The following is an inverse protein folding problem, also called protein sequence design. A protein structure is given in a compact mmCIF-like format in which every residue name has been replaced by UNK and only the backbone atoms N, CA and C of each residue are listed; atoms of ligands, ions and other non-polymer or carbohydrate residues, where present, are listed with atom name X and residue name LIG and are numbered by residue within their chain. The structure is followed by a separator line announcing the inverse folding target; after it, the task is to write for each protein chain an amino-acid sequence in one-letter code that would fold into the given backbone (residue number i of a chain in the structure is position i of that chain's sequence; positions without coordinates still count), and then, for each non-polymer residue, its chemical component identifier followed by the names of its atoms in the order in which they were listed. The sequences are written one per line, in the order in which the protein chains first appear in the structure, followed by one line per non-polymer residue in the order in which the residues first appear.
data_IF_174898337332
#
_entry.id   IF_174898337332
#
_cell.length_a   1.000
_cell.length_b   1.000
_cell.length_c   1.000
_cell.angle_alpha   90.00
_cell.angle_beta   90.00
_cell.angle_gamma   90.00
#
_symmetry.space_group_name_H-M   'P 1'
#
loop_
_entity.id
_entity.type
_entity.pdbx_description
1 polymer ?
#
# COMPACT_ATOMS: atom_id res chain seq x y z
N UNK A 1 31.42 -12.27 -28.93
CA UNK A 1 30.57 -13.35 -28.59
C UNK A 1 30.38 -14.19 -27.24
N UNK A 2 29.25 -13.62 -26.42
CA UNK A 2 28.90 -14.64 -25.46
C UNK A 2 27.87 -15.72 -25.90
N UNK A 3 28.09 -17.17 -25.36
CA UNK A 3 27.21 -17.97 -25.34
C UNK A 3 25.87 -17.66 -24.96
N UNK A 4 24.69 -18.48 -25.67
CA UNK A 4 23.88 -18.19 -24.98
C UNK A 4 22.85 -18.62 -23.69
N UNK A 5 22.73 -18.10 -22.60
CA UNK A 5 22.02 -18.79 -22.01
C UNK A 5 21.33 -19.77 -21.70
N UNK A 6 21.69 -21.01 -21.35
CA UNK A 6 20.77 -21.70 -21.18
C UNK A 6 19.63 -21.84 -20.33
N UNK A 7 18.48 -21.61 -20.87
CA UNK A 7 17.01 -22.05 -19.75
C UNK A 7 16.84 -23.16 -19.08
N UNK A 8 17.40 -23.10 -17.68
CA UNK A 8 16.81 -24.10 -16.55
C UNK A 8 15.49 -24.14 -16.67
N UNK A 9 15.25 -25.24 -17.05
CA UNK A 9 13.53 -25.60 -16.76
C UNK A 9 13.14 -25.22 -15.64
N UNK A 10 12.90 -24.53 -14.68
CA UNK A 10 11.79 -24.13 -13.88
C UNK A 10 10.99 -25.27 -13.50
N UNK A 11 11.27 -26.57 -12.71
CA UNK A 11 10.02 -27.34 -12.27
C UNK A 11 9.22 -26.25 -11.39
N UNK A 12 7.72 -25.72 -12.16
CA UNK A 12 6.93 -25.08 -11.49
C UNK A 12 5.88 -25.76 -10.33
N UNK A 13 6.29 -25.01 -9.41
CA UNK A 13 5.67 -25.22 -8.11
C UNK A 13 3.87 -25.12 -8.61
N UNK A 14 3.00 -26.06 -7.66
CA UNK A 14 1.53 -26.39 -8.12
C UNK A 14 0.59 -26.15 -7.26
N UNK A 15 -0.19 -25.33 -6.96
CA UNK A 15 -1.11 -25.00 -5.99
C UNK A 15 -2.02 -26.01 -6.11
N UNK A 16 -2.61 -26.46 -4.66
CA UNK A 16 -3.87 -27.26 -4.62
C UNK A 16 -4.95 -26.69 -4.52
N UNK A 17 -6.05 -27.06 -5.79
CA UNK A 17 -7.75 -26.45 -5.58
C UNK A 17 -7.68 -26.94 -4.82
N UNK A 18 -9.31 -26.29 -4.00
CA UNK A 18 -10.25 -26.90 -3.03
C UNK A 18 -10.81 -27.98 -3.71
N UNK A 19 -10.78 -28.52 -5.42
CA UNK A 19 -10.93 -29.60 -6.22
C UNK A 19 -10.15 -30.46 -6.41
N UNK A 20 -8.90 -30.02 -5.59
CA UNK A 20 -8.28 -31.33 -6.22
C UNK A 20 -7.20 -31.39 -7.52
N UNK A 21 -7.62 -30.47 -8.10
CA UNK A 21 -6.46 -30.03 -8.86
C UNK A 21 -5.87 -28.91 -8.81
N UNK A 22 -4.20 -29.66 -9.28
CA UNK A 22 -3.29 -28.61 -9.47
C UNK A 22 -2.92 -28.07 -10.44
N UNK A 23 -3.21 -26.73 -10.47
CA UNK A 23 -2.81 -25.85 -11.35
C UNK A 23 -1.50 -25.46 -10.96
N UNK A 24 -0.44 -25.08 -12.31
CA UNK A 24 1.11 -24.68 -12.54
C UNK A 24 1.04 -23.38 -12.10
N UNK A 25 1.37 -22.73 -11.17
CA UNK A 25 1.48 -21.56 -10.98
C UNK A 25 2.13 -20.45 -11.98
N UNK A 26 3.11 -21.08 -12.27
CA UNK A 26 3.27 -20.54 -13.41
C UNK A 26 2.13 -19.82 -14.66
N UNK A 27 1.17 -20.52 -14.89
CA UNK A 27 0.17 -20.46 -15.63
C UNK A 27 -0.99 -18.85 -15.01
N UNK A 28 -0.59 -18.62 -14.19
CA UNK A 28 -1.20 -17.64 -12.90
C UNK A 28 -0.32 -16.19 -13.51
N UNK A 29 0.62 -16.12 -14.20
CA UNK A 29 1.50 -15.23 -14.03
C UNK A 29 2.17 -15.07 -15.16
N UNK A 30 1.57 -15.14 -16.38
CA UNK A 30 2.24 -14.83 -17.60
C UNK A 30 1.77 -13.50 -18.14
N UNK A 31 2.30 -13.15 -17.27
CA UNK A 31 2.58 -11.22 -17.26
C UNK A 31 3.81 -10.68 -18.47
N UNK A 32 3.15 -10.18 -19.63
CA UNK A 32 3.84 -9.27 -20.33
C UNK A 32 4.23 -8.44 -19.39
N UNK A 33 5.31 -7.64 -19.90
CA UNK A 33 6.54 -7.02 -19.09
C UNK A 33 5.52 -5.88 -18.61
N UNK A 34 4.69 -5.59 -17.65
CA UNK A 34 4.02 -4.70 -17.28
C UNK A 34 5.22 -3.91 -15.89
N UNK A 35 4.97 -2.74 -15.37
CA UNK A 35 5.44 -1.58 -14.70
C UNK A 35 5.19 -2.27 -13.30
N UNK A 36 3.42 -2.21 -12.97
CA UNK A 36 3.38 -3.32 -12.02
C UNK A 36 3.12 -5.01 -12.23
N UNK A 37 3.52 -5.59 -11.08
CA UNK A 37 3.23 -7.07 -11.26
C UNK A 37 2.35 -6.98 -9.41
N UNK A 38 1.72 -8.10 -9.27
CA UNK A 38 1.34 -8.65 -8.65
C UNK A 38 1.29 -10.64 -8.68
N UNK A 39 1.89 -10.74 -7.03
CA UNK A 39 2.18 -12.16 -6.93
C UNK A 39 1.88 -12.40 -6.13
N UNK A 40 1.18 -14.19 -5.66
CA UNK A 40 1.47 -14.48 -3.77
C UNK A 40 2.63 -14.39 -3.48
N UNK A 41 2.64 -14.27 -2.04
CA UNK A 41 3.90 -14.40 -1.56
C UNK A 41 4.75 -15.63 -1.46
N UNK A 42 5.77 -15.48 -2.15
CA UNK A 42 6.62 -16.73 -2.27
C UNK A 42 6.81 -17.88 -1.16
N UNK A 43 6.86 -16.90 -0.14
CA UNK A 43 7.02 -18.15 1.35
C UNK A 43 6.14 -18.74 1.62
N UNK A 44 4.97 -17.99 1.21
CA UNK A 44 3.66 -18.29 1.67
C UNK A 44 3.41 -19.83 0.85
N UNK A 45 3.39 -19.68 -0.19
CA UNK A 45 3.58 -21.19 -1.18
C UNK A 45 4.79 -21.96 -1.13
N UNK A 46 5.69 -21.86 -0.23
CA UNK A 46 6.50 -22.83 0.09
C UNK A 46 6.24 -24.13 1.07
N UNK A 47 5.25 -22.93 1.71
CA UNK A 47 4.65 -24.20 2.86
C UNK A 47 3.84 -25.61 2.14
N UNK A 48 3.92 -26.97 3.13
CA UNK A 48 3.68 -27.94 1.75
C UNK A 48 2.00 -27.82 1.92
N UNK A 49 1.55 -27.53 2.82
CA UNK A 49 0.24 -27.41 3.51
C UNK A 49 -0.31 -25.81 3.16
N UNK A 50 0.01 -25.17 2.49
CA UNK A 50 -0.46 -23.71 2.00
C UNK A 50 -1.47 -24.23 1.05
N UNK A 51 -2.95 -23.60 1.36
CA UNK A 51 -4.03 -23.88 0.37
C UNK A 51 -4.88 -22.64 -0.12
N UNK A 52 -4.64 -22.27 -0.96
CA UNK A 52 -4.85 -21.01 -2.28
C UNK A 52 -6.77 -20.78 -1.65
N UNK A 53 -6.88 -19.42 -0.97
CA UNK A 53 -8.08 -19.23 -0.95
C UNK A 53 -8.95 -18.08 -1.61
N UNK A 54 -9.99 -18.38 -1.43
CA UNK A 54 -10.67 -17.05 -2.09
C UNK A 54 -10.76 -15.65 -1.49
N UNK A 55 -9.88 -16.08 -0.27
CA UNK A 55 -10.16 -14.19 0.40
C UNK A 55 -8.63 -13.67 0.04
N UNK A 56 -8.28 -12.74 -0.27
CA UNK A 56 -7.07 -11.78 -0.84
C UNK A 56 -6.66 -10.74 0.16
N UNK A 57 -5.46 -11.06 0.26
CA UNK A 57 -4.89 -9.96 1.24
C UNK A 57 -3.43 -9.09 0.23
N UNK A 58 -4.27 -8.19 -0.13
CA UNK A 58 -3.33 -7.64 -1.46
C UNK A 58 -2.31 -6.40 -0.19
N UNK A 59 -1.19 -6.63 -0.67
CA UNK A 59 -0.20 -5.75 0.24
C UNK A 59 0.63 -4.96 -0.88
N UNK A 60 0.68 -3.36 -0.54
CA UNK A 60 0.97 -2.79 -1.87
C UNK A 60 1.72 -1.61 -1.13
N UNK A 61 3.20 -1.78 -1.28
CA UNK A 61 4.49 -1.06 -0.90
C UNK A 61 4.82 0.17 -0.96
N UNK A 62 5.97 1.16 0.07
CA UNK A 62 5.87 2.25 0.05
C UNK A 62 6.30 3.12 -0.95
N UNK A 63 7.07 4.24 -1.20
CA UNK A 63 8.02 4.65 -2.14
C UNK A 63 9.55 3.66 -1.58
N UNK A 64 10.00 3.56 -2.97
CA UNK A 64 11.51 3.01 -2.81
C UNK A 64 11.51 1.70 -1.73
N UNK A 65 10.56 0.71 -2.42
CA UNK A 65 10.45 -0.41 -1.31
C UNK A 65 10.04 -1.05 -2.19
N UNK A 66 10.50 -2.67 -1.65
CA UNK A 66 9.40 -3.84 -1.97
C UNK A 66 8.89 -4.46 -1.21
N UNK A 67 8.22 -5.77 -1.54
CA UNK A 67 7.51 -6.75 -0.94
C UNK A 67 8.29 -7.11 0.50
N UNK A 68 9.45 -7.13 0.26
CA UNK A 68 10.23 -7.78 1.28
C UNK A 68 10.11 -6.92 2.80
N UNK A 69 9.92 -5.95 2.57
CA UNK A 69 9.74 -4.39 3.50
C UNK A 69 8.42 -4.51 4.29
N UNK A 70 7.51 -5.63 4.55
CA UNK A 70 6.81 -5.87 5.06
C UNK A 70 7.23 -7.12 6.14
N UNK A 71 8.31 -7.45 5.51
CA UNK A 71 9.09 -8.94 6.56
C UNK A 71 10.22 -8.07 6.68
N UNK A 72 10.10 -8.56 8.48
CA UNK A 72 11.21 -8.14 9.30
C UNK A 72 11.62 -9.35 10.18
N UNK A 73 13.21 -9.74 10.43
CA UNK A 73 12.90 -10.85 11.07
C UNK A 73 12.46 -10.88 12.21
N UNK A 74 11.81 -10.08 12.70
CA UNK A 74 11.06 -10.22 14.58
C UNK A 74 9.40 -10.13 14.07
N UNK A 75 9.25 -9.34 13.18
CA UNK A 75 7.84 -9.39 12.96
C UNK A 75 7.63 -9.20 11.36
N UNK A 76 6.98 -9.55 10.83
CA UNK A 76 6.01 -9.79 9.61
C UNK A 76 4.61 -9.62 9.80
N UNK A 77 3.94 -8.59 9.51
CA UNK A 77 2.80 -7.90 9.41
C UNK A 77 1.73 -8.91 8.58
N UNK A 78 2.71 -9.11 7.09
CA UNK A 78 1.75 -9.71 6.09
C UNK A 78 1.27 -11.51 6.59
N UNK A 79 2.61 -12.23 6.76
CA UNK A 79 2.49 -13.22 7.97
C UNK A 79 1.10 -13.74 9.25
N UNK A 80 1.49 -12.51 9.32
CA UNK A 80 0.72 -12.60 10.72
C UNK A 80 -1.40 -12.36 10.55
N UNK A 81 -1.06 -11.22 10.07
CA UNK A 81 -2.68 -11.62 8.99
C UNK A 81 -3.06 -12.49 8.23
N UNK A 82 -2.13 -12.98 7.44
CA UNK A 82 -2.53 -14.27 6.77
C UNK A 82 -2.91 -15.40 7.71
N UNK A 83 -2.02 -15.81 9.01
CA UNK A 83 -2.42 -16.73 9.97
C UNK A 83 -3.87 -16.54 10.32
N UNK A 84 -4.04 -15.39 11.02
CA UNK A 84 -5.00 -14.98 11.87
C UNK A 84 -6.14 -15.10 10.93
N UNK A 85 -6.46 -14.29 9.42
CA UNK A 85 -7.55 -14.02 8.60
C UNK A 85 -7.84 -15.17 7.84
N UNK A 86 -6.94 -15.92 7.78
CA UNK A 86 -7.16 -17.52 6.35
C UNK A 86 -7.47 -16.47 4.93
N UNK A 87 -6.27 -15.50 4.93
CA UNK A 87 -6.39 -15.00 3.61
C UNK A 87 -5.18 -15.31 2.62
N UNK A 88 -5.33 -15.05 1.37
CA UNK A 88 -4.46 -15.12 0.80
C UNK A 88 -3.27 -14.39 0.26
N UNK A 89 -2.27 -14.25 0.98
CA UNK A 89 -1.32 -12.52 0.46
C UNK A 89 -0.78 -12.86 -0.77
N UNK A 90 -0.90 -11.30 -1.29
CA UNK A 90 -0.48 -11.26 -2.76
C UNK A 90 0.23 -9.88 -2.45
N UNK A 91 1.13 -9.69 -3.23
CA UNK A 91 2.42 -8.58 -3.15
C UNK A 91 1.99 -7.87 -4.64
N UNK A 92 1.71 -6.96 -4.50
CA UNK A 92 1.88 -5.73 -5.68
C UNK A 92 3.42 -5.02 -5.33
N UNK A 93 4.37 -5.10 -6.64
CA UNK A 93 5.73 -4.63 -6.73
C UNK A 93 5.19 -3.53 -7.81
N UNK A 94 5.78 -2.67 -8.11
CA UNK A 94 5.93 -1.44 -8.55
C UNK A 94 7.00 -0.71 -9.10
N UNK A 95 7.01 0.38 -10.13
CA UNK A 95 8.03 1.37 -10.25
C UNK A 95 7.81 2.55 -9.23
N UNK A 96 7.85 2.63 -8.05
CA UNK A 96 7.46 3.89 -7.39
C UNK A 96 8.31 5.41 -7.91
N UNK A 97 8.61 5.13 -8.83
CA UNK A 97 9.53 6.54 -9.43
C UNK A 97 8.59 7.13 -10.71
N UNK A 98 7.58 6.23 -11.08
CA UNK A 98 6.26 6.40 -12.28
C UNK A 98 5.20 7.34 -11.05
N UNK A 99 4.33 8.24 -12.24
CA UNK A 99 2.95 8.66 -11.23
C UNK A 99 2.40 7.96 -10.71
N UNK A 100 1.68 8.35 -10.11
CA UNK A 100 0.63 7.18 -8.97
C UNK A 100 -0.36 6.93 -9.80
N UNK A 101 -0.55 7.86 -10.57
CA UNK A 101 -1.99 7.46 -11.62
C UNK A 101 -1.71 6.24 -12.70
N UNK A 102 -0.36 6.37 -13.42
CA UNK A 102 -0.09 5.60 -13.58
C UNK A 102 0.50 4.03 -13.07
N UNK A 103 0.99 3.90 -12.14
CA UNK A 103 0.90 2.37 -11.48
C UNK A 103 -0.68 2.47 -11.14
N UNK A 104 -1.47 3.57 -10.91
CA UNK A 104 -2.94 3.00 -10.43
C UNK A 104 -3.70 2.36 -11.15
N UNK A 105 -3.17 2.72 -12.58
CA UNK A 105 -4.27 2.53 -13.67
C UNK A 105 -3.46 0.95 -14.18
N UNK A 106 -2.26 0.50 -13.77
CA UNK A 106 -1.69 -0.96 -13.98
C UNK A 106 -2.29 -1.87 -12.82
N UNK A 107 -2.23 -1.34 -12.04
CA UNK A 107 -2.69 -1.94 -10.57
C UNK A 107 -3.93 -2.06 -10.80
N UNK A 108 -5.27 -1.83 -11.04
CA UNK A 108 -6.38 -1.96 -11.61
C UNK A 108 -6.46 -3.07 -12.78
N UNK A 109 -5.68 -2.64 -13.40
CA UNK A 109 -5.66 -3.85 -14.54
C UNK A 109 -4.84 -5.19 -14.18
N UNK A 110 -4.29 -5.21 -13.08
CA UNK A 110 -3.49 -6.68 -12.67
C UNK A 110 -4.40 -7.32 -11.69
N UNK A 111 -5.06 -6.33 -11.06
CA UNK A 111 -6.53 -6.68 -10.04
C UNK A 111 -7.53 -7.61 -10.91
N UNK A 112 -7.66 -6.91 -11.88
CA UNK A 112 -9.08 -7.63 -12.89
C UNK A 112 -8.30 -8.63 -13.27
N UNK A 113 -6.82 -9.07 -13.76
CA UNK A 113 -6.60 -10.17 -14.52
C UNK A 113 -6.13 -11.42 -13.65
N UNK A 114 -6.23 -10.72 -12.10
CA UNK A 114 -5.84 -11.69 -10.93
C UNK A 114 -7.11 -12.59 -10.58
N UNK A 115 -8.45 -11.88 -10.67
CA UNK A 115 -9.80 -11.90 -10.68
C UNK A 115 -10.35 -13.30 -11.60
N UNK A 116 -9.79 -12.95 -12.66
CA UNK A 116 -9.74 -13.19 -14.11
C UNK A 116 -9.49 -15.06 -13.68
N UNK A 117 -7.93 -15.04 -13.33
CA UNK A 117 -6.73 -16.08 -13.32
C UNK A 117 -6.65 -16.93 -12.05
N UNK A 118 -7.66 -16.55 -10.91
CA UNK A 118 -7.52 -16.97 -9.56
C UNK A 118 -7.82 -18.63 -9.47
N UNK A 119 -7.19 -19.18 -8.89
CA UNK A 119 -7.38 -20.92 -9.03
C UNK A 119 -8.60 -21.20 -8.24
N UNK A 120 -9.41 -20.32 -7.33
CA UNK A 120 -10.47 -20.46 -6.83
C UNK A 120 -11.45 -19.06 -6.83
N UNK A 121 -13.15 -19.16 -7.00
CA UNK A 121 -13.90 -18.32 -6.73
C UNK A 121 -13.22 -17.26 -5.86
N UNK A 122 -12.66 -15.86 -6.28
CA UNK A 122 -12.44 -15.07 -5.40
C UNK A 122 -13.82 -14.44 -4.76
N UNK A 123 -13.96 -14.60 -3.47
CA UNK A 123 -14.72 -13.77 -2.56
C UNK A 123 -14.46 -12.39 -1.62
N UNK A 124 -13.48 -12.69 -1.62
CA UNK A 124 -13.12 -11.11 -1.27
C UNK A 124 -11.86 -10.45 -1.39
N UNK A 125 -12.09 -9.32 -1.14
CA UNK A 125 -10.31 -8.58 -1.41
C UNK A 125 -9.91 -7.73 -0.56
N UNK A 126 -9.26 -7.69 0.73
CA UNK A 126 -8.62 -6.72 1.98
C UNK A 126 -7.68 -6.54 0.56
N UNK A 127 -7.25 -5.02 0.64
CA UNK A 127 -5.98 -3.98 0.63
C UNK A 127 -5.42 -3.53 1.61
N UNK A 128 -4.10 -3.37 1.53
CA UNK A 128 -3.60 -2.60 2.84
C UNK A 128 -2.69 -2.07 1.82
N UNK A 129 -2.72 -0.62 2.13
CA UNK A 129 -1.53 0.30 1.02
C UNK A 129 -0.86 0.89 2.03
N UNK A 130 0.48 0.72 1.97
CA UNK A 130 1.41 1.90 3.10
C UNK A 130 2.28 3.18 2.33
N UNK A 131 2.24 4.00 3.01
CA UNK A 131 2.52 5.51 2.96
C UNK A 131 2.36 5.64 1.19
N UNK A 132 3.08 5.82 0.15
CA UNK A 132 2.66 5.85 -1.31
C UNK A 132 1.59 4.75 -2.15
N UNK A 133 1.85 3.18 -1.60
CA UNK A 133 1.19 2.58 -1.81
C UNK A 133 -0.58 2.97 -1.74
N UNK A 134 -0.77 3.26 -0.34
CA UNK A 134 -2.24 3.69 -0.48
C UNK A 134 -2.68 4.63 -1.71
N UNK A 135 -1.41 5.76 -2.00
CA UNK A 135 -2.33 6.69 -2.96
C UNK A 135 -2.89 5.98 -4.16
N UNK A 136 -1.31 4.96 -4.78
CA UNK A 136 -1.75 3.60 -5.53
C UNK A 136 -2.61 3.12 -5.95
N UNK A 137 -3.17 2.33 -4.86
CA UNK A 137 -4.77 1.92 -4.13
C UNK A 137 -5.85 2.88 -4.15
N UNK A 138 -5.70 4.19 -3.91
CA UNK A 138 -6.81 4.80 -4.04
C UNK A 138 -7.02 5.33 -5.76
N UNK A 139 -5.81 5.10 -6.33
CA UNK A 139 -5.79 5.45 -8.00
C UNK A 139 -6.58 4.26 -8.42
N UNK A 140 -6.00 2.94 -8.29
CA UNK A 140 -6.61 1.92 -8.81
C UNK A 140 -8.08 1.86 -8.85
N UNK A 141 -8.39 2.54 -7.38
CA UNK A 141 -10.09 2.13 -7.06
C UNK A 141 -10.87 3.39 -7.67
N UNK A 142 -10.47 4.36 -8.28
CA UNK A 142 -10.61 5.45 -8.54
C UNK A 142 -10.83 4.82 -10.21
N UNK A 143 -10.00 4.49 -10.83
CA UNK A 143 -9.89 4.19 -12.14
C UNK A 143 -11.21 2.87 -12.18
N UNK A 144 -10.75 1.90 -11.52
CA UNK A 144 -11.64 0.53 -11.47
C UNK A 144 -13.14 0.92 -11.18
N UNK A 145 -13.60 2.42 -10.54
CA UNK A 145 -14.99 2.94 -10.63
C UNK A 145 -15.38 3.62 -11.93
N UNK A 146 -14.21 4.07 -12.45
CA UNK A 146 -14.39 4.89 -13.28
C UNK A 146 -14.94 3.90 -14.64
N UNK A 147 -14.22 2.72 -15.09
CA UNK A 147 -14.43 1.53 -15.79
C UNK A 147 -15.05 0.08 -15.77
N UNK A 148 -15.60 0.25 -14.56
CA UNK A 148 -16.55 -0.51 -14.08
C UNK A 148 -16.27 -1.65 -13.60
N UNK A 149 -14.71 -2.17 -13.20
CA UNK A 149 -14.07 -3.16 -13.01
C UNK A 149 -15.09 -4.11 -11.94
N UNK A 150 -15.23 -5.28 -11.84
CA UNK A 150 -16.11 -6.20 -11.55
C UNK A 150 -15.13 -6.15 -10.02
N UNK A 151 -13.55 -6.37 -10.32
CA UNK A 151 -12.67 -6.43 -8.98
C UNK A 151 -13.23 -5.44 -7.96
N UNK A 152 -13.55 -4.64 -7.73
CA UNK A 152 -14.13 -2.96 -7.36
C UNK A 152 -15.14 -4.04 -6.24
N UNK A 153 -15.93 -4.34 -6.17
CA UNK A 153 -17.39 -4.88 -6.35
C UNK A 153 -16.69 -6.09 -5.12
N UNK A 154 -15.54 -6.92 -5.27
CA UNK A 154 -14.56 -7.55 -4.32
C UNK A 154 -13.99 -7.21 -3.50
N UNK A 155 -14.10 -6.23 -3.03
CA UNK A 155 -12.97 -5.39 -2.36
C UNK A 155 -14.17 -5.23 -0.92
N UNK A 156 -13.78 -5.82 0.13
CA UNK A 156 -14.57 -6.03 1.15
C UNK A 156 -13.58 -4.94 2.11
N UNK A 157 -12.79 -4.39 2.24
CA UNK A 157 -11.56 -3.38 3.16
C UNK A 157 -10.66 -2.60 2.30
N UNK A 158 -10.16 -1.72 2.69
CA UNK A 158 -9.25 -1.26 2.23
C UNK A 158 -8.23 -0.14 3.89
N UNK A 159 -7.19 -0.56 3.84
CA UNK A 159 -6.35 0.18 4.74
C UNK A 159 -5.42 0.73 4.47
N UNK A 160 -5.46 1.92 4.74
CA UNK A 160 -4.10 3.13 4.65
C UNK A 160 -3.73 3.37 6.06
N UNK A 161 -1.63 2.91 6.07
CA UNK A 161 -1.09 2.78 6.36
C UNK A 161 -0.16 3.86 6.51
N UNK A 162 0.07 5.19 7.27
CA UNK A 162 1.00 6.50 6.45
C UNK A 162 0.52 7.06 5.79
N UNK A 163 -0.94 7.10 4.60
CA UNK A 163 -0.58 7.04 3.40
C UNK A 163 -1.16 9.01 3.69
N UNK A 164 -0.20 9.41 2.67
CA UNK A 164 0.18 10.93 2.78
C UNK A 164 -1.40 11.60 1.50
N UNK A 165 -2.73 11.07 2.11
CA UNK A 165 -3.78 11.46 1.31
C UNK A 165 -4.01 12.85 0.44
N UNK A 166 -3.24 13.98 1.32
CA UNK A 166 -3.00 15.23 0.91
C UNK A 166 -1.46 15.91 0.69
N UNK A 167 -0.30 14.98 0.28
CA UNK A 167 1.12 15.34 0.33
C UNK A 167 1.38 14.85 1.31
N UNK A 168 2.97 14.66 1.54
CA UNK A 168 4.00 14.45 2.45
C UNK A 168 4.77 16.18 2.61
N UNK A 169 5.18 16.04 4.21
CA UNK A 169 5.87 17.30 3.86
C UNK A 169 7.49 17.19 3.80
N UNK A 170 7.79 17.05 2.28
CA UNK A 170 9.01 16.94 1.77
C UNK A 170 10.07 18.48 2.00
N UNK A 171 9.66 19.22 2.04
CA UNK A 171 10.33 20.18 1.93
C UNK A 171 11.46 20.57 3.36
N UNK A 172 10.47 20.41 4.65
CA UNK A 172 11.31 20.49 5.85
C UNK A 172 11.58 19.25 6.36
N UNK A 173 11.55 18.06 5.71
CA UNK A 173 12.10 16.90 6.29
C UNK A 173 13.09 16.34 5.66
N UNK A 174 14.11 16.97 4.86
CA UNK A 174 15.22 16.75 4.27
C UNK A 174 16.35 16.27 5.83
N UNK A 175 16.59 16.45 6.73
CA UNK A 175 17.26 16.43 7.58
C UNK A 175 16.26 15.31 8.68
N UNK A 176 15.32 14.60 8.22
CA UNK A 176 14.57 14.09 9.38
C UNK A 176 14.52 12.64 8.51
N UNK A 177 14.05 12.73 7.49
CA UNK A 177 14.35 12.05 6.70
C UNK A 177 15.53 11.17 6.23
N UNK A 178 16.81 11.85 6.50
CA UNK A 178 17.82 11.39 6.63
C UNK A 178 18.11 10.47 7.38
N UNK A 179 17.77 11.00 8.95
CA UNK A 179 17.86 10.11 10.28
C UNK A 179 17.12 9.11 10.23
N UNK A 180 16.16 9.16 9.19
CA UNK A 180 15.23 7.55 9.71
C UNK A 180 15.38 6.83 8.67
N UNK A 181 16.46 7.25 7.31
CA UNK A 181 16.56 6.72 6.84
C UNK A 181 18.05 5.33 7.09
N UNK A 182 19.01 5.79 8.17
CA UNK A 182 19.48 5.59 8.83
C UNK A 182 19.43 4.11 9.06
N UNK A 183 18.26 3.76 9.61
CA UNK A 183 17.94 2.35 10.16
C UNK A 183 18.37 1.17 9.20
N UNK A 184 18.03 1.35 7.98
CA UNK A 184 18.11 0.28 7.17
C UNK A 184 19.22 0.46 5.75
N UNK A 185 20.19 -0.09 5.36
CA UNK A 185 20.76 -0.60 3.78
C UNK A 185 19.75 0.23 2.81
N UNK A 186 18.90 -0.54 2.65
CA UNK A 186 17.67 -0.38 1.93
C UNK A 186 16.88 1.06 1.60
N UNK A 187 16.84 1.97 2.35
CA UNK A 187 16.34 3.06 2.82
C UNK A 187 17.69 4.27 2.32
N UNK A 188 18.75 4.04 2.56
CA UNK A 188 19.74 4.89 2.16
C UNK A 188 19.76 5.92 0.81
N UNK A 189 19.29 4.98 -0.49
CA UNK A 189 18.73 5.61 -1.68
C UNK A 189 17.69 7.00 -1.36
N UNK A 190 17.02 7.02 -0.49
CA UNK A 190 15.73 8.28 0.06
C UNK A 190 16.52 8.89 0.44
N UNK A 191 17.62 8.72 1.26
CA UNK A 191 18.42 10.45 1.26
C UNK A 191 18.77 11.28 0.29
N UNK A 192 18.95 10.84 -1.42
CA UNK A 192 19.09 11.24 -2.59
C UNK A 192 17.85 11.66 -2.79
N UNK A 193 16.91 11.51 -2.27
CA UNK A 193 14.91 11.85 -2.65
C UNK A 193 14.94 13.30 -2.91
N UNK A 194 15.83 13.89 -1.59
CA UNK A 194 15.81 15.83 -1.92
C UNK A 194 16.02 16.54 -3.32
N UNK A 195 16.73 15.09 -4.02
CA UNK A 195 17.65 15.95 -5.27
C UNK A 195 16.76 15.63 -6.14
N UNK A 196 16.38 13.94 -6.09
CA UNK A 196 16.06 13.56 -7.52
C UNK A 196 14.53 14.21 -7.69
N UNK A 197 14.41 14.41 -8.80
CA UNK A 197 12.80 14.70 -9.39
C UNK A 197 12.11 14.03 -10.36
N UNK A 198 11.19 12.68 -9.67
CA UNK A 198 10.83 11.80 -10.04
C UNK A 198 9.35 12.08 -9.90
N UNK A 199 8.74 11.71 -10.88
CA UNK A 199 7.37 11.83 -11.42
C UNK A 199 6.19 11.69 -9.83
N UNK A 200 6.96 10.35 -9.49
CA UNK A 200 5.93 9.76 -8.36
C UNK A 200 6.32 10.44 -7.01
N UNK A 201 7.54 11.28 -6.81
CA UNK A 201 7.86 11.79 -5.36
C UNK A 201 7.46 13.65 -5.34
N UNK A 202 7.24 13.84 -7.27
CA UNK A 202 6.17 15.09 -6.97
C UNK A 202 4.79 14.82 -6.48
N UNK A 203 4.33 13.86 -6.86
CA UNK A 203 2.81 12.75 -6.80
C UNK A 203 2.65 12.96 -5.19
N UNK A 204 4.27 11.85 -4.81
CA UNK A 204 3.95 12.10 -3.36
C UNK A 204 3.79 13.40 -2.48
N UNK A 205 4.51 14.19 -3.18
CA UNK A 205 4.49 15.70 -2.04
C UNK A 205 3.60 16.56 -2.43
N UNK A 206 3.12 16.75 -3.67
CA UNK A 206 1.21 17.22 -3.50
C UNK A 206 -0.20 15.98 -3.50
N UNK A 207 0.22 15.05 -2.75
CA UNK A 207 -0.75 13.93 -2.57
C UNK A 207 -2.09 13.69 -4.12
N UNK A 208 -1.18 13.59 -5.28
CA UNK A 208 -1.91 13.19 -6.78
C UNK A 208 -2.11 12.06 -6.81
N UNK A 209 -2.81 12.03 -7.27
CA UNK A 209 -4.29 10.17 -7.64
C UNK A 209 -4.56 9.67 -8.66
N UNK A 210 -5.20 10.99 -9.48
CA UNK A 210 -5.67 10.91 -10.98
C UNK A 210 -4.22 11.45 -12.16
N UNK A 211 -4.53 11.65 -12.93
CA UNK A 211 -3.51 11.93 -14.08
C UNK A 211 -4.41 13.63 -14.64
N UNK A 212 -4.73 13.80 -14.39
CA UNK A 212 -5.37 14.96 -14.40
C UNK A 212 -4.84 16.10 -12.99
N UNK A 213 -4.27 15.41 -12.03
CA UNK A 213 -3.71 16.42 -11.13
C UNK A 213 -2.03 16.78 -11.28
N UNK A 214 -1.71 16.39 -12.58
CA UNK A 214 -0.27 16.60 -12.80
C UNK A 214 -0.38 17.20 -14.37
N UNK A 215 -1.16 16.72 -15.20
CA UNK A 215 -1.16 17.10 -16.71
C UNK A 215 -1.48 18.01 -16.78
N UNK A 216 -2.05 19.16 -15.81
CA UNK A 216 -2.46 20.17 -15.96
C UNK A 216 -1.40 21.71 -15.27
N UNK A 217 -0.52 21.33 -14.33
CA UNK A 217 0.54 21.57 -13.72
C UNK A 217 1.60 22.41 -14.51
N UNK A 218 1.11 24.03 -14.85
CA UNK A 218 2.02 24.50 -15.44
C UNK A 218 2.95 25.05 -14.23
N UNK A 219 4.38 24.70 -14.01
CA UNK A 219 5.46 24.36 -12.55
C UNK A 219 5.78 26.60 -12.51
N UNK A 220 4.30 27.37 -12.79
CA UNK A 220 5.09 28.76 -12.29
C UNK A 220 3.89 29.10 -11.67
N UNK A 221 2.69 28.68 -11.71
CA UNK A 221 1.48 29.39 -11.25
C UNK A 221 0.84 29.24 -10.21
N UNK A 222 0.77 29.84 -9.03
CA UNK A 222 -0.16 29.55 -8.04
C UNK A 222 -0.40 28.26 -6.77
N UNK A 223 -0.10 28.78 -5.67
CA UNK A 223 -0.55 27.92 -4.66
C UNK A 223 -1.92 27.16 -4.47
N UNK A 224 -2.90 27.04 -4.85
CA UNK A 224 -4.14 26.50 -5.30
C UNK A 224 -3.76 25.51 -5.39
N UNK A 225 -4.32 24.59 -4.60
CA UNK A 225 -4.56 23.28 -4.64
C UNK A 225 -5.96 22.21 -5.57
N UNK A 226 -5.65 22.19 -6.71
CA UNK A 226 -5.93 22.34 -7.71
C UNK A 226 -6.67 20.54 -8.05
N UNK A 227 -5.98 20.15 -7.92
CA UNK A 227 -6.36 18.31 -7.37
C UNK A 227 -7.98 18.20 -7.87
N UNK A 228 -8.14 17.27 -8.50
CA UNK A 228 -9.43 16.40 -8.60
C UNK A 228 -9.92 15.56 -7.52
N UNK A 229 -11.46 15.91 -6.99
CA UNK A 229 -12.68 14.66 -5.86
C UNK A 229 -11.77 13.44 -6.60
N UNK A 230 -11.15 12.55 -6.02
CA UNK A 230 -11.40 11.04 -5.81
C UNK A 230 -11.48 10.63 -4.83
N UNK A 231 -12.87 10.48 -4.51
CA UNK A 231 -13.28 10.06 -3.61
C UNK A 231 -12.97 8.44 -2.86
N UNK A 232 -13.07 8.04 -1.79
CA UNK A 232 -13.08 6.14 -1.04
C UNK A 232 -14.67 6.11 -1.88
N UNK A 233 -14.85 4.70 -2.35
CA UNK A 233 -15.82 4.21 -3.02
C UNK A 233 -16.72 4.18 -1.66
N UNK A 234 -18.15 3.91 -1.52
CA UNK A 234 -18.88 3.89 -0.61
C UNK A 234 -19.47 2.35 -0.58
N UNK A 235 -18.82 1.69 -1.77
CA UNK A 235 -19.28 -0.24 -1.50
C UNK A 235 -18.40 -0.73 -0.49
N UNK A 236 -17.11 -0.68 0.28
CA UNK A 236 -16.24 -1.01 0.94
C UNK A 236 -16.17 0.20 2.18
N UNK A 237 -15.73 -0.95 3.22
CA UNK A 237 -14.75 -0.24 4.14
C UNK A 237 -13.57 0.68 4.19
N UNK A 238 -13.43 1.39 4.60
CA UNK A 238 -11.71 2.54 4.55
C UNK A 238 -11.36 2.65 6.19
N UNK A 239 -10.14 2.36 6.13
CA UNK A 239 -9.93 2.37 7.75
C UNK A 239 -8.43 3.38 7.26
N UNK A 240 -7.58 4.01 8.42
CA UNK A 240 -6.54 4.91 7.93
C UNK A 240 -5.65 4.86 9.45
N UNK A 241 -4.56 4.57 9.38
CA UNK A 241 -3.72 4.30 10.32
C UNK A 241 -2.30 5.83 9.98
N UNK A 242 -2.72 6.26 11.27
CA UNK A 242 -1.37 7.16 11.21
C UNK A 242 -0.41 7.45 12.47
N UNK A 243 0.52 7.80 12.01
CA UNK A 243 1.29 8.08 13.27
C UNK A 243 2.01 9.00 13.40
N UNK A 244 2.61 9.43 15.00
CA UNK A 244 3.42 10.93 14.86
C UNK A 244 4.37 10.83 15.87
N UNK A 245 5.39 11.33 15.91
CA UNK A 245 7.11 11.57 16.80
C UNK A 245 6.32 12.31 17.95
N UNK A 246 4.72 12.48 18.31
CA UNK A 246 4.68 13.54 19.59
C UNK A 246 4.62 11.95 20.22
N UNK A 247 4.60 12.23 22.19
CA UNK A 247 4.35 11.39 22.76
C UNK A 247 3.13 11.44 23.11
N UNK A 248 2.26 12.64 22.66
CA UNK A 248 0.80 12.17 23.25
C UNK A 248 0.44 13.47 22.27
N UNK A 249 -1.32 13.26 22.95
CA UNK A 249 -1.70 14.52 22.49
C UNK A 249 -2.03 15.66 22.91
N UNK A 250 -1.46 16.97 22.43
CA UNK A 250 -1.48 18.49 22.63
C UNK A 250 0.32 18.89 22.44
N UNK A 251 1.25 18.25 22.28
CA UNK A 251 2.04 18.35 22.24
C UNK A 251 2.41 19.10 20.91
N UNK A 252 3.63 20.44 20.58
CA UNK A 252 3.25 21.10 19.97
C UNK A 252 4.28 20.70 18.59
N UNK A 253 5.27 19.65 19.23
CA UNK A 253 6.03 19.24 18.22
C UNK A 253 5.49 18.02 17.17
N UNK A 254 4.48 17.34 17.69
CA UNK A 254 3.98 16.54 16.75
C UNK A 254 2.84 17.01 15.72
N UNK A 255 2.32 18.35 16.04
CA UNK A 255 1.61 19.18 15.17
C UNK A 255 2.19 19.38 13.95
N UNK A 256 3.38 19.59 14.30
CA UNK A 256 4.45 20.45 13.48
C UNK A 256 5.22 19.51 12.21
N UNK A 257 5.60 17.76 12.61
CA UNK A 257 6.06 17.33 12.15
C UNK A 257 5.55 15.76 11.86
N UNK A 258 4.69 15.52 12.51
CA UNK A 258 3.80 14.07 12.19
C UNK A 258 4.61 12.92 12.99
N UNK A 259 4.66 11.79 11.87
CA UNK A 259 5.38 10.40 11.94
C UNK A 259 6.80 11.38 11.04
N UNK A 260 7.06 11.98 10.95
CA UNK A 260 8.55 12.72 10.27
C UNK A 260 8.58 12.73 8.83
N UNK A 261 7.22 12.58 7.67
CA UNK A 261 7.26 12.47 6.36
C UNK A 261 5.74 13.00 6.23
N UNK A 262 4.76 12.11 6.99
CA UNK A 262 3.38 12.34 6.49
C UNK A 262 2.75 12.96 7.93
N UNK A 263 1.74 14.08 7.82
CA UNK A 263 1.44 15.00 9.11
C UNK A 263 -0.29 14.08 9.38
N UNK A 264 -0.47 14.14 10.49
CA UNK A 264 -1.89 13.14 10.61
C UNK A 264 -2.89 13.86 9.87
N UNK A 265 -3.22 14.65 10.02
CA UNK A 265 -4.28 15.57 8.73
C UNK A 265 -4.06 14.52 7.77
N UNK A 266 -3.37 14.92 7.06
CA UNK A 266 -2.93 13.96 5.65
C UNK A 266 -3.48 12.65 5.62
N UNK A 267 -2.55 12.00 6.41
CA UNK A 267 -2.54 10.43 6.68
C UNK A 267 -4.36 10.05 7.36
N UNK A 268 -5.30 11.06 8.15
CA UNK A 268 -6.44 10.90 8.17
C UNK A 268 -7.55 11.05 7.40
N UNK A 269 -7.08 11.33 5.88
CA UNK A 269 -7.74 11.99 4.80
C UNK A 269 -8.29 13.54 5.06
N UNK A 270 -8.24 14.49 6.07
CA UNK A 270 -8.64 15.44 6.86
C UNK A 270 -7.85 16.79 5.66
N UNK A 271 -9.19 17.65 4.90
CA UNK A 271 -8.82 18.68 3.89
C UNK A 271 -9.36 20.09 4.50
N UNK A 272 -8.98 21.17 4.50
CA UNK A 272 -9.82 22.45 4.30
C UNK A 272 -10.87 22.50 3.34
N UNK A 273 -10.45 21.81 1.87
CA UNK A 273 -11.67 22.06 0.75
C UNK A 273 -12.41 20.50 1.02
N UNK A 274 -13.64 20.39 1.84
CA UNK A 274 -14.16 19.28 1.76
C UNK A 274 -14.77 19.12 0.77
N UNK A 275 -14.51 19.25 -0.76
CA UNK A 275 -14.19 18.12 -1.48
C UNK A 275 -13.39 17.45 -1.94
N UNK A 276 -11.84 17.66 -1.06
CA UNK A 276 -10.89 16.87 -1.12
C UNK A 276 -10.84 15.64 0.31
N UNK A 277 -11.84 16.32 1.19
CA UNK A 277 -12.00 15.37 2.56
C UNK A 277 -12.05 13.93 2.77
N UNK A 278 -11.38 13.06 3.18
CA UNK A 278 -11.67 11.91 2.82
C UNK A 278 -12.10 11.50 4.07
N UNK A 279 -13.78 10.96 3.62
CA UNK A 279 -14.56 10.60 5.29
C UNK A 279 -14.62 9.09 4.92
N UNK A 280 -13.61 9.16 6.89
CA UNK A 280 -13.48 7.61 7.30
C UNK A 280 -14.54 8.00 8.36
N UNK A 281 -15.34 6.77 8.71
CA UNK A 281 -16.62 6.79 9.72
C UNK A 281 -15.69 6.52 11.11
N UNK A 282 -16.36 7.19 11.99
CA UNK A 282 -15.98 7.08 13.08
C UNK A 282 -15.43 5.63 14.13
N UNK A 283 -13.98 5.42 14.74
CA UNK A 283 -13.79 4.39 14.83
C UNK A 283 -12.50 3.51 13.47
N UNK A 284 -12.78 4.49 12.37
CA UNK A 284 -11.91 4.06 11.30
C UNK A 284 -10.80 4.92 11.21
N UNK A 285 -10.40 5.69 11.99
CA UNK A 285 -9.16 6.31 11.82
C UNK A 285 -8.12 5.85 13.18
N UNK A 286 -6.99 6.06 13.63
CA UNK A 286 -6.55 5.40 14.57
C UNK A 286 -5.16 6.24 14.45
N UNK A 287 -4.51 7.11 15.52
CA UNK A 287 -3.45 8.08 15.54
C UNK A 287 -2.32 7.11 16.64
N UNK A 288 -1.33 6.99 16.63
CA UNK A 288 0.00 6.07 17.27
C UNK A 288 1.01 7.30 17.36
N UNK A 289 1.11 7.27 18.64
CA UNK A 289 1.84 8.05 18.78
C UNK A 289 3.57 7.73 19.53
N UNK A 290 4.58 8.60 19.22
CA UNK A 290 5.81 8.30 19.55
C UNK A 290 6.41 6.74 18.70
N UNK A 291 5.60 7.24 17.76
CA UNK A 291 6.06 6.49 16.46
C UNK A 291 6.24 7.22 14.80
N UNK A 292 7.58 6.39 14.37
CA UNK A 292 8.20 6.82 13.02
C UNK A 292 7.07 6.65 11.52
N UNK A 293 7.50 7.29 10.54
CA UNK A 293 6.91 6.61 9.42
C UNK A 293 6.74 5.06 8.81
N UNK A 294 8.41 4.86 9.13
CA UNK A 294 9.08 3.02 8.71
C UNK A 294 8.78 2.15 9.98
N UNK A 295 9.14 2.88 10.87
CA UNK A 295 8.70 1.88 12.16
C UNK A 295 7.43 1.31 12.03
N UNK A 296 6.08 2.12 11.13
CA UNK A 296 4.85 1.57 11.29
C UNK A 296 4.75 0.13 10.51
N UNK A 297 5.85 -0.42 9.87
CA UNK A 297 5.99 -1.69 8.88
C UNK A 297 6.15 -2.53 9.93
N UNK A 298 6.87 -2.15 11.03
CA UNK A 298 7.04 -3.31 12.21
C UNK A 298 6.34 -3.09 13.76
N UNK A 299 5.98 -2.24 14.20
CA UNK A 299 5.45 -2.15 15.09
C UNK A 299 4.11 -2.95 15.85
N UNK A 300 4.16 -3.59 16.88
CA UNK A 300 3.10 -4.50 17.07
C UNK A 300 1.58 -3.78 17.47
N UNK A 301 1.66 -2.52 17.66
CA UNK A 301 0.47 -1.57 17.78
C UNK A 301 -0.43 -1.46 15.92
N UNK A 302 0.33 -1.50 15.07
CA UNK A 302 -0.26 -1.35 13.98
C UNK A 302 -0.70 -2.86 13.81
N UNK A 303 -0.10 -4.10 13.85
CA UNK A 303 -0.78 -5.43 13.67
C UNK A 303 -1.95 -5.46 14.45
N UNK A 304 -1.99 -4.88 15.79
CA UNK A 304 -3.28 -5.03 16.65
C UNK A 304 -4.33 -4.65 16.36
N UNK A 305 -4.35 -3.03 15.52
CA UNK A 305 -4.88 -2.21 15.16
C UNK A 305 -5.62 -3.07 13.93
N UNK A 306 -4.66 -3.85 12.91
CA UNK A 306 -4.95 -4.24 11.67
C UNK A 306 -5.85 -5.31 12.01
N UNK A 307 -5.57 -6.25 12.79
CA UNK A 307 -6.06 -7.44 13.48
C UNK A 307 -7.45 -7.12 14.08
N UNK A 308 -7.87 -5.74 14.73
CA UNK A 308 -9.26 -5.57 15.12
C UNK A 308 -9.84 -5.47 13.99
N UNK A 309 -9.75 -4.54 13.24
CA UNK A 309 -10.17 -3.78 12.16
C UNK A 309 -10.63 -5.13 10.91
N UNK A 310 -9.70 -5.99 10.53
CA UNK A 310 -9.95 -6.98 9.44
C UNK A 310 -10.48 -8.72 10.49
N UNK A 311 -10.33 -8.86 11.56
CA UNK A 311 -10.94 -9.67 11.66
C UNK A 311 -12.68 -9.76 12.41
N UNK A 312 -12.75 -8.23 12.77
CA UNK A 312 -13.92 -7.53 13.53
C UNK A 312 -13.56 -8.27 15.22
N UNK A 313 -13.17 -8.59 15.92
CA UNK A 313 -13.23 -9.60 17.17
C UNK A 313 -12.12 -8.25 17.87
N UNK A 314 -12.91 -7.58 18.65
CA UNK A 314 -11.77 -6.86 19.93
C UNK A 314 -10.96 -7.50 20.75
N UNK A 315 -9.58 -7.20 20.33
CA UNK A 315 -8.65 -7.87 21.16
C UNK A 315 -7.78 -7.24 22.41
N UNK A 316 -7.65 -7.53 23.67
CA UNK A 316 -7.37 -7.03 24.77
C UNK A 316 -6.04 -6.14 24.39
N UNK A 317 -5.70 -4.99 24.69
CA UNK A 317 -4.53 -4.74 24.48
C UNK A 317 -3.14 -5.25 25.41
N UNK A 318 -2.50 -5.96 24.61
CA UNK A 318 -1.31 -6.41 25.60
C UNK A 318 -0.47 -5.50 25.73
N UNK A 319 0.02 -4.90 26.73
CA UNK A 319 0.93 -4.07 27.08
C UNK A 319 2.08 -4.29 26.98
N UNK A 320 3.04 -4.35 26.22
CA UNK A 320 4.49 -4.96 26.15
C UNK A 320 5.46 -3.72 26.62
#
# INVERSE_FOLDING_TARGET
LLPPLETSAQQGAVAASSAGQRVPLANLFEVERRSVEIYPQPDALAEPDFSVTGRLLVMVHGLCMNDREWTSRQHNHADALTQALDHTPVNALYNSGRHISTNGQELCQQLAGLLDNWPVPVESITVIGFSMGGLITRSAMQVADEDGHDWLNKVDKSVYVGTPHHGAVMERGGFWLQKSLTYSPYTAPLSVLGRVRSAGITDLRHGNVTAADWQHHDEHEDHTDRREPAPLPDSMEHYAIAATLSKGPGERIGKLLGDGLVHPSSATGRHEKETLELKFPEGHTKILYDLGHLAMLHDPRVLDQLLEWLDGKPRPFVSH
#
